data_IF_342697583352
#
_entry.id   IF_342697583352
#
_cell.length_a   1.000
_cell.length_b   1.000
_cell.length_c   1.000
_cell.angle_alpha   90.00
_cell.angle_beta   90.00
_cell.angle_gamma   90.00
#
_symmetry.space_group_name_H-M   'P 1'
#
loop_
_entity.id
_entity.type
_entity.pdbx_description
1 polymer ?
#
# COMPACT_ATOMS: atom_id res chain seq x y z
N UNK A 1 -3.46 -19.29 -31.79
CA UNK A 1 -3.98 -17.73 -30.99
C UNK A 1 -4.01 -18.51 -29.45
N UNK A 2 -4.23 -19.76 -29.22
CA UNK A 2 -4.83 -19.67 -27.80
C UNK A 2 -3.97 -19.37 -26.35
N UNK A 3 -2.46 -19.40 -27.18
CA UNK A 3 -1.23 -18.88 -26.25
C UNK A 3 -1.94 -17.25 -25.50
N UNK A 4 -2.21 -16.32 -26.62
CA UNK A 4 -2.54 -15.10 -25.97
C UNK A 4 -3.16 -14.92 -24.63
N UNK A 5 -4.62 -15.44 -24.86
CA UNK A 5 -5.35 -15.29 -23.22
C UNK A 5 -4.62 -15.71 -22.31
N UNK A 6 -3.64 -16.88 -22.04
CA UNK A 6 -2.80 -17.68 -21.42
C UNK A 6 -1.64 -16.52 -20.51
N UNK A 7 -1.03 -15.94 -21.76
CA UNK A 7 0.00 -15.13 -21.56
C UNK A 7 -0.16 -13.75 -20.44
N UNK A 8 -1.52 -13.50 -21.26
CA UNK A 8 -1.93 -12.13 -20.76
C UNK A 8 -2.64 -12.30 -19.47
N UNK A 9 -2.87 -13.66 -18.92
CA UNK A 9 -3.68 -13.60 -17.57
C UNK A 9 -2.33 -13.39 -16.77
N UNK A 10 -1.36 -14.45 -17.28
CA UNK A 10 -0.13 -14.61 -16.12
C UNK A 10 0.97 -12.87 -15.84
N UNK A 11 0.23 -12.47 -17.21
CA UNK A 11 1.04 -10.69 -16.87
C UNK A 11 0.40 -10.06 -16.55
N UNK A 12 -0.94 -9.85 -16.84
CA UNK A 12 -1.77 -8.64 -16.62
C UNK A 12 -2.21 -9.21 -15.14
N UNK A 13 -3.36 -10.32 -15.46
CA UNK A 13 -4.21 -10.26 -14.39
C UNK A 13 -3.06 -11.03 -13.49
N UNK A 14 -2.14 -11.06 -13.09
CA UNK A 14 -0.71 -11.45 -12.19
C UNK A 14 -0.39 -10.25 -11.99
N UNK A 15 -0.31 -8.74 -11.93
CA UNK A 15 -0.32 -7.39 -11.89
C UNK A 15 -1.59 -6.97 -11.43
N UNK A 16 -2.63 -7.65 -10.83
CA UNK A 16 -4.11 -6.95 -10.62
C UNK A 16 -4.04 -7.88 -8.81
N UNK A 17 -4.15 -6.63 -7.59
CA UNK A 17 -4.04 -7.14 -6.40
C UNK A 17 -5.46 -7.62 -5.83
N UNK A 18 -6.85 -7.17 -6.98
CA UNK A 18 -7.83 -8.21 -6.48
C UNK A 18 -8.08 -8.30 -8.28
N UNK A 19 -8.22 -10.26 -8.52
CA UNK A 19 -8.94 -10.35 -10.21
C UNK A 19 -10.18 -9.07 -10.17
N UNK A 20 -10.04 -8.20 -11.05
CA UNK A 20 -10.99 -7.37 -11.83
C UNK A 20 -12.20 -8.43 -12.52
N UNK A 21 -13.19 -8.38 -11.79
CA UNK A 21 -14.26 -9.56 -12.43
C UNK A 21 -14.32 -8.92 -13.96
N UNK A 22 -13.52 -9.86 -14.78
CA UNK A 22 -13.29 -9.99 -16.34
C UNK A 22 -14.45 -10.93 -16.78
N UNK A 23 -14.90 -11.99 -16.08
CA UNK A 23 -16.06 -12.52 -16.36
C UNK A 23 -17.06 -11.61 -16.82
N UNK A 24 -17.49 -11.12 -16.30
CA UNK A 24 -18.70 -10.21 -15.83
C UNK A 24 -18.33 -9.35 -17.44
N UNK A 25 -17.78 -9.37 -18.49
CA UNK A 25 -17.70 -8.81 -19.63
C UNK A 25 -18.07 -9.70 -20.63
N UNK A 26 -19.42 -9.08 -20.94
CA UNK A 26 -19.34 -9.72 -22.38
C UNK A 26 -19.22 -9.53 -23.54
N UNK A 27 -18.36 -8.53 -23.44
CA UNK A 27 -17.25 -8.35 -24.39
C UNK A 27 -15.85 -9.00 -24.93
N UNK A 28 -15.64 -9.74 -23.94
CA UNK A 28 -14.38 -11.06 -24.03
C UNK A 28 -14.56 -12.04 -24.60
N UNK A 29 -14.40 -12.82 -25.09
CA UNK A 29 -14.52 -14.08 -26.40
C UNK A 29 -14.13 -15.07 -25.06
N UNK A 30 -15.38 -16.22 -25.24
CA UNK A 30 -15.37 -17.17 -24.15
C UNK A 30 -14.00 -18.15 -23.40
N UNK A 31 -13.09 -18.16 -24.55
CA UNK A 31 -11.55 -18.73 -24.36
C UNK A 31 -11.42 -17.51 -23.26
N UNK A 32 -10.92 -16.37 -23.31
CA UNK A 32 -10.67 -15.28 -22.30
C UNK A 32 -11.31 -15.50 -20.73
N UNK A 33 -12.25 -15.50 -20.62
CA UNK A 33 -13.10 -16.06 -19.59
C UNK A 33 -12.28 -17.66 -18.54
N UNK A 34 -12.10 -18.28 -20.04
CA UNK A 34 -11.45 -20.15 -19.52
C UNK A 34 -10.31 -19.94 -18.50
N UNK A 35 -9.52 -19.10 -19.63
CA UNK A 35 -8.24 -18.57 -19.12
C UNK A 35 -7.88 -17.67 -17.84
N UNK A 36 -8.63 -17.25 -17.81
CA UNK A 36 -8.71 -16.30 -16.50
C UNK A 36 -9.06 -17.00 -15.27
N UNK A 37 -10.14 -17.73 -15.40
CA UNK A 37 -11.06 -19.28 -14.58
C UNK A 37 -9.94 -19.81 -14.21
N UNK A 38 -9.13 -20.38 -15.02
CA UNK A 38 -7.86 -21.39 -14.60
C UNK A 38 -6.95 -20.81 -14.15
N UNK A 39 -6.48 -19.56 -14.33
CA UNK A 39 -5.43 -18.52 -13.67
C UNK A 39 -6.12 -18.48 -12.42
N UNK A 40 -7.15 -18.35 -12.21
CA UNK A 40 -7.51 -18.20 -10.60
C UNK A 40 -8.08 -18.97 -9.87
N UNK A 41 -8.28 -20.27 -10.31
CA UNK A 41 -8.33 -21.80 -9.92
C UNK A 41 -7.00 -22.20 -9.57
N UNK A 42 -5.65 -21.79 -9.93
CA UNK A 42 -4.29 -21.97 -9.59
C UNK A 42 -3.83 -21.19 -8.33
N UNK A 43 -4.43 -19.93 -8.40
CA UNK A 43 -2.78 -18.68 -8.34
C UNK A 43 -3.29 -19.30 -6.35
N UNK A 44 -2.16 -18.91 -6.22
CA UNK A 44 -1.60 -19.27 -4.81
C UNK A 44 -1.04 -17.84 -4.47
N UNK A 45 -2.05 -16.91 -3.62
CA UNK A 45 -1.38 -16.13 -3.34
C UNK A 45 -0.99 -15.72 -1.98
N UNK A 46 0.71 -16.06 -1.63
CA UNK A 46 1.01 -15.56 -0.23
C UNK A 46 1.21 -14.36 0.41
N UNK A 47 1.68 -14.60 1.76
CA UNK A 47 2.19 -13.16 2.32
C UNK A 47 3.10 -13.96 3.13
N UNK A 48 4.39 -12.71 3.08
CA UNK A 48 5.54 -13.78 3.86
C UNK A 48 5.63 -12.47 5.41
N UNK A 49 6.01 -13.09 6.21
CA UNK A 49 7.22 -12.42 7.01
C UNK A 49 8.38 -12.66 7.28
N UNK A 50 9.29 -11.62 7.66
CA UNK A 50 10.49 -11.60 7.95
C UNK A 50 10.75 -11.26 9.02
N UNK A 51 11.59 -12.27 9.97
CA UNK A 51 11.44 -11.66 11.65
C UNK A 51 13.20 -11.64 11.72
N UNK A 52 14.09 -10.45 12.11
CA UNK A 52 15.07 -10.13 12.46
C UNK A 52 15.49 -10.65 13.82
N UNK A 53 16.31 -11.22 14.84
CA UNK A 53 16.45 -11.47 15.84
C UNK A 53 17.85 -11.58 16.83
N UNK A 54 18.15 -11.95 17.89
CA UNK A 54 19.07 -12.11 18.44
C UNK A 54 20.11 -13.39 17.86
N UNK A 55 19.28 -14.49 16.91
CA UNK A 55 19.54 -15.33 16.53
C UNK A 55 19.79 -15.15 15.29
N UNK A 56 19.49 -14.70 14.48
CA UNK A 56 19.50 -14.25 13.48
C UNK A 56 18.02 -13.76 12.42
N UNK A 57 18.11 -14.83 11.13
CA UNK A 57 17.09 -14.50 10.59
C UNK A 57 15.64 -15.39 10.90
N UNK A 58 14.91 -15.28 10.48
CA UNK A 58 13.38 -15.84 10.18
C UNK A 58 12.28 -15.73 9.69
N UNK A 59 11.63 -16.54 8.98
CA UNK A 59 10.88 -16.29 7.93
C UNK A 59 9.12 -17.00 8.40
N UNK A 60 8.28 -16.60 7.77
CA UNK A 60 7.14 -17.45 7.75
C UNK A 60 6.29 -17.17 6.54
N UNK A 61 5.67 -18.17 5.99
CA UNK A 61 4.77 -17.99 5.22
C UNK A 61 3.49 -18.54 4.87
N UNK A 62 2.22 -17.41 4.92
CA UNK A 62 1.26 -17.54 4.96
C UNK A 62 0.70 -18.08 3.76
N UNK A 63 -0.77 -18.65 3.14
CA UNK A 63 -1.01 -18.82 1.96
C UNK A 63 -2.51 -18.18 2.09
N UNK A 64 -3.00 -17.78 1.70
CA UNK A 64 -4.44 -17.54 1.67
C UNK A 64 -5.95 -17.99 2.27
N UNK A 65 -5.65 -19.42 1.34
CA UNK A 65 -6.67 -20.49 1.37
C UNK A 65 -6.16 -21.86 2.42
N UNK A 66 -4.43 -21.78 2.89
CA UNK A 66 -3.99 -22.98 3.27
C UNK A 66 -4.05 -22.52 4.84
N UNK A 67 -4.13 -24.14 5.44
CA UNK A 67 -4.28 -24.01 6.84
C UNK A 67 -2.14 -24.33 7.19
N UNK A 68 -2.25 -25.06 6.17
CA UNK A 68 -0.19 -25.70 6.07
C UNK A 68 0.16 -24.13 5.38
N UNK A 69 1.72 -23.92 6.13
CA UNK A 69 2.55 -23.02 5.53
C UNK A 69 3.37 -23.73 5.08
N UNK A 70 3.88 -23.44 4.02
CA UNK A 70 4.46 -23.85 2.82
C UNK A 70 5.94 -23.03 3.56
N UNK A 71 7.43 -24.15 2.61
CA UNK A 71 8.78 -23.78 3.21
C UNK A 71 9.36 -22.79 2.23
N UNK A 72 10.42 -22.55 2.21
CA UNK A 72 10.61 -21.49 1.37
C UNK A 72 11.47 -22.58 0.07
N UNK A 73 11.68 -23.54 0.46
CA UNK A 73 12.20 -24.68 -0.84
C UNK A 73 10.97 -25.13 -1.48
N UNK A 74 9.66 -25.10 -0.87
CA UNK A 74 8.04 -25.53 -1.66
C UNK A 74 7.85 -24.32 -2.40
N UNK A 75 7.76 -22.90 -2.04
CA UNK A 75 7.35 -22.04 -2.69
C UNK A 75 8.75 -21.79 -4.11
N UNK A 76 9.82 -22.20 -3.90
CA UNK A 76 10.96 -22.62 -5.03
C UNK A 76 10.29 -23.93 -6.17
N UNK A 77 9.88 -24.44 -5.72
CA UNK A 77 9.31 -25.37 -6.72
C UNK A 77 7.97 -25.46 -6.98
N UNK A 78 7.06 -24.16 -6.54
CA UNK A 78 6.12 -23.91 -7.31
C UNK A 78 5.98 -23.52 -8.37
N UNK A 79 4.67 -23.62 -9.44
CA UNK A 79 4.92 -23.15 -10.68
C UNK A 79 4.57 -21.53 -10.36
N UNK A 80 5.65 -21.36 -10.58
CA UNK A 80 6.11 -19.62 -10.72
C UNK A 80 4.67 -18.81 -11.21
N UNK A 81 4.13 -19.26 -12.78
CA UNK A 81 2.95 -18.68 -13.42
C UNK A 81 2.01 -18.28 -12.56
N UNK A 82 1.91 -19.14 -11.41
CA UNK A 82 0.49 -18.81 -10.63
C UNK A 82 0.73 -18.37 -9.05
N UNK A 83 2.45 -18.71 -8.89
CA UNK A 83 2.60 -17.94 -7.50
C UNK A 83 2.62 -16.52 -7.31
N UNK A 84 2.33 -15.58 -6.33
CA UNK A 84 2.40 -14.40 -6.22
C UNK A 84 2.46 -13.94 -4.69
N UNK A 85 2.52 -12.71 -4.49
CA UNK A 85 3.13 -12.40 -3.08
C UNK A 85 2.16 -11.03 -2.88
N UNK A 86 1.70 -10.96 -2.14
CA UNK A 86 0.11 -9.99 -1.52
C UNK A 86 0.82 -8.62 -0.62
N UNK A 87 1.51 -9.69 -0.07
CA UNK A 87 2.57 -8.49 1.45
C UNK A 87 3.56 -9.50 1.90
N UNK A 88 4.35 -8.31 2.30
CA UNK A 88 5.85 -8.59 2.89
C UNK A 88 5.76 -7.59 4.45
N UNK A 89 5.76 -8.42 5.48
CA UNK A 89 6.23 -7.85 6.72
C UNK A 89 7.71 -7.97 6.99
N UNK A 90 8.34 -7.20 7.72
CA UNK A 90 10.02 -6.89 8.24
C UNK A 90 9.50 -6.84 9.54
N UNK A 91 9.65 -7.44 10.50
CA UNK A 91 9.85 -6.83 12.03
C UNK A 91 10.80 -7.67 12.82
N UNK A 92 11.61 -7.16 14.18
CA UNK A 92 11.90 -7.43 14.93
C UNK A 92 11.45 -8.33 16.06
N UNK A 93 10.04 -8.26 15.79
CA UNK A 93 9.10 -8.97 16.99
C UNK A 93 8.75 -10.69 15.98
N UNK A 94 9.33 -11.64 17.07
CA UNK A 94 8.84 -12.66 16.63
C UNK A 94 7.62 -13.47 16.62
N UNK A 95 7.00 -13.65 16.02
CA UNK A 95 5.47 -14.72 15.81
C UNK A 95 5.94 -16.21 16.41
N UNK A 96 5.86 -16.26 17.32
CA UNK A 96 6.49 -17.86 18.00
C UNK A 96 6.37 -19.02 17.65
N UNK A 97 5.20 -19.15 16.58
CA UNK A 97 4.39 -20.08 16.43
C UNK A 97 4.32 -20.90 14.83
N UNK A 98 5.02 -19.99 14.32
CA UNK A 98 5.31 -20.88 12.95
C UNK A 98 6.39 -19.93 12.03
N UNK A 99 7.41 -19.99 12.63
CA UNK A 99 8.49 -19.58 11.90
C UNK A 99 9.53 -20.64 11.52
N UNK A 100 10.34 -20.41 10.39
CA UNK A 100 11.25 -21.13 10.32
C UNK A 100 12.65 -20.33 10.55
N UNK A 101 13.65 -21.10 10.71
CA UNK A 101 15.32 -20.18 10.49
C UNK A 101 15.29 -19.49 9.07
N UNK A 102 16.07 -18.43 8.61
CA UNK A 102 16.60 -18.37 7.29
C UNK A 102 18.14 -17.87 7.39
N UNK A 103 18.85 -18.76 6.60
CA UNK A 103 20.61 -18.09 6.81
C UNK A 103 20.13 -16.85 5.73
N UNK A 104 21.27 -15.83 6.01
CA UNK A 104 21.47 -14.21 5.25
C UNK A 104 22.01 -14.84 3.71
N UNK A 105 22.50 -15.47 3.62
CA UNK A 105 22.38 -16.41 2.14
C UNK A 105 21.18 -16.58 1.41
N UNK A 106 20.43 -17.64 1.99
CA UNK A 106 18.75 -17.99 1.57
C UNK A 106 17.84 -16.55 1.36
N UNK A 107 17.96 -15.54 2.74
CA UNK A 107 17.44 -14.26 2.25
C UNK A 107 17.81 -13.31 1.36
N UNK A 108 19.50 -13.05 1.01
CA UNK A 108 19.49 -12.59 0.09
C UNK A 108 19.39 -12.77 -1.67
N UNK A 109 19.95 -14.31 -2.07
CA UNK A 109 19.87 -15.03 -2.71
C UNK A 109 18.63 -15.80 -3.36
N UNK A 110 18.08 -15.84 -2.23
CA UNK A 110 16.55 -17.04 -2.81
C UNK A 110 15.63 -16.20 -2.64
N UNK A 111 14.83 -15.74 -0.91
CA UNK A 111 14.04 -15.14 -0.80
C UNK A 111 13.69 -13.62 -1.22
N UNK A 112 14.32 -12.68 -0.91
CA UNK A 112 14.45 -11.41 -1.58
C UNK A 112 14.31 -11.37 -2.93
N UNK A 113 14.90 -12.33 -3.74
CA UNK A 113 15.10 -12.06 -5.76
C UNK A 113 14.11 -13.03 -5.82
N UNK A 114 13.24 -13.90 -4.89
CA UNK A 114 11.61 -14.38 -5.88
C UNK A 114 10.53 -13.05 -5.23
N UNK A 115 10.47 -12.52 -4.11
CA UNK A 115 9.75 -10.98 -3.76
C UNK A 115 9.69 -10.73 -4.62
N UNK A 116 10.80 -9.67 -5.28
CA UNK A 116 11.49 -9.24 -6.24
C UNK A 116 10.43 -9.61 -7.41
N UNK A 117 10.26 -10.50 -7.72
CA UNK A 117 9.97 -11.13 -9.01
C UNK A 117 8.69 -11.50 -9.26
N UNK A 118 7.69 -11.81 -8.02
CA UNK A 118 6.28 -12.28 -7.80
C UNK A 118 5.42 -11.20 -6.47
N UNK A 119 5.90 -10.34 -6.59
CA UNK A 119 5.28 -9.03 -5.98
C UNK A 119 3.33 -8.82 -6.41
N UNK A 120 2.74 -8.99 -6.27
CA UNK A 120 1.55 -8.42 -6.95
C UNK A 120 1.73 -6.92 -6.76
N UNK A 121 0.93 -5.86 -8.04
CA UNK A 121 0.24 -4.75 -7.81
C UNK A 121 -0.32 -4.57 -6.50
N UNK A 122 -0.25 -3.58 -6.67
CA UNK A 122 -0.87 -2.67 -4.78
C UNK A 122 -0.74 -3.46 -3.75
N UNK A 123 0.45 -4.39 -3.68
CA UNK A 123 1.42 -5.40 -2.63
C UNK A 123 1.17 -4.47 -1.48
N UNK A 124 1.58 -5.40 -0.35
CA UNK A 124 1.27 -4.40 0.90
C UNK A 124 2.67 -4.81 1.36
N UNK A 125 3.82 -3.25 1.75
CA UNK A 125 4.67 -3.75 2.80
C UNK A 125 5.00 -3.02 4.14
N UNK A 126 4.99 -3.76 5.12
CA UNK A 126 4.77 -3.02 6.52
C UNK A 126 6.43 -3.37 7.05
N UNK A 127 6.95 -2.68 7.24
CA UNK A 127 8.23 -2.30 8.55
C UNK A 127 7.86 -2.36 9.80
N UNK A 128 7.89 -3.51 11.18
CA UNK A 128 7.23 -2.84 12.34
C UNK A 128 8.83 -3.07 13.27
N UNK A 129 9.05 -1.81 14.08
CA UNK A 129 9.65 -2.10 14.94
C UNK A 129 10.76 -1.92 14.39
N UNK A 130 12.12 -1.87 15.57
CA UNK A 130 13.74 -1.33 15.20
C UNK A 130 14.50 -2.44 14.42
N UNK A 131 14.13 -2.75 12.91
CA UNK A 131 15.24 -3.99 12.40
C UNK A 131 16.70 -3.46 11.84
N UNK A 132 17.50 -3.84 12.52
CA UNK A 132 19.01 -3.71 12.24
C UNK A 132 19.63 -4.17 10.36
N UNK A 133 18.80 -4.98 10.57
CA UNK A 133 19.34 -5.62 9.19
C UNK A 133 18.40 -5.26 8.10
N UNK A 134 17.29 -4.17 8.23
CA UNK A 134 16.17 -3.58 7.05
C UNK A 134 16.89 -2.64 6.08
N UNK A 135 18.70 -2.62 6.13
CA UNK A 135 19.40 -2.00 5.38
C UNK A 135 19.73 -2.67 4.51
N UNK A 136 19.83 -4.01 4.89
CA UNK A 136 20.33 -4.91 3.77
C UNK A 136 18.80 -5.33 2.87
N UNK A 137 17.48 -5.16 3.38
CA UNK A 137 16.51 -5.92 2.83
C UNK A 137 16.17 -4.30 1.88
N UNK A 138 15.90 -3.66 2.34
CA UNK A 138 15.21 -2.18 2.09
C UNK A 138 16.22 -1.91 0.62
N UNK A 139 17.15 -2.22 0.28
CA UNK A 139 18.30 -1.76 -0.71
C UNK A 139 17.92 -2.74 -1.68
N UNK A 140 17.19 -4.07 -1.71
CA UNK A 140 16.75 -4.65 -2.71
C UNK A 140 15.20 -4.75 -3.16
N UNK A 141 14.20 -4.06 -2.36
CA UNK A 141 13.31 -3.73 -2.43
C UNK A 141 12.95 -2.28 -2.78
N UNK A 142 13.51 -1.55 -2.52
CA UNK A 142 13.07 -0.34 -3.02
C UNK A 142 13.18 0.17 -4.01
N UNK A 143 13.41 -0.78 -5.43
CA UNK A 143 13.14 -0.84 -6.87
C UNK A 143 12.14 -1.59 -7.00
N UNK A 144 11.03 -2.32 -6.54
CA UNK A 144 9.66 -3.06 -6.44
C UNK A 144 8.86 -2.16 -6.54
N UNK A 145 7.92 -1.27 -7.63
CA UNK A 145 7.00 -0.76 -7.90
C UNK A 145 5.35 -0.94 -7.12
N UNK A 146 5.64 -2.36 -7.57
CA UNK A 146 4.11 -2.64 -6.85
C UNK A 146 3.78 -2.96 -5.19
N UNK A 147 4.83 -2.51 -4.37
CA UNK A 147 4.55 -2.28 -3.40
C UNK A 147 3.69 -0.71 -2.95
N UNK A 148 2.63 -0.54 -3.34
CA UNK A 148 1.91 0.48 -3.43
C UNK A 148 1.81 1.06 -1.64
N UNK A 149 1.08 -0.11 -1.36
CA UNK A 149 0.35 -0.08 0.32
C UNK A 149 2.03 0.05 1.28
N UNK A 150 2.19 0.90 1.75
CA UNK A 150 3.68 0.90 2.96
C UNK A 150 3.52 1.53 4.38
N UNK A 151 3.33 0.76 5.14
CA UNK A 151 2.89 0.77 6.72
C UNK A 151 4.86 1.07 7.28
N UNK A 152 5.15 1.71 8.04
CA UNK A 152 6.66 2.26 7.98
C UNK A 152 6.56 2.51 9.10
N UNK A 153 7.24 1.84 10.13
CA UNK A 153 7.62 1.99 11.45
C UNK A 153 9.15 3.14 11.36
N UNK A 154 9.24 4.11 11.97
CA UNK A 154 10.21 5.17 11.66
C UNK A 154 11.95 4.32 12.33
N UNK A 155 12.56 3.69 11.44
CA UNK A 155 13.47 2.81 11.98
C UNK A 155 14.92 3.18 11.29
N UNK A 156 15.24 4.99 11.76
CA UNK A 156 16.27 5.55 11.32
C UNK A 156 16.59 6.12 9.25
N UNK A 157 17.90 6.60 9.31
CA UNK A 157 17.71 7.11 7.93
C UNK A 157 17.85 6.10 6.55
N UNK A 158 17.93 4.82 6.82
CA UNK A 158 17.49 3.96 5.91
C UNK A 158 15.67 3.60 5.46
N UNK A 159 15.03 3.70 6.48
CA UNK A 159 13.02 3.92 6.33
C UNK A 159 13.31 5.34 5.37
N UNK A 160 13.60 6.02 5.97
CA UNK A 160 13.88 7.79 5.10
C UNK A 160 14.07 7.50 3.87
N UNK A 161 15.58 6.57 3.26
CA UNK A 161 15.64 6.44 2.36
C UNK A 161 14.99 5.62 1.54
N UNK A 162 14.76 4.62 1.93
CA UNK A 162 13.59 3.48 1.40
C UNK A 162 12.46 4.74 0.86
N UNK A 163 11.89 5.19 1.72
CA UNK A 163 10.23 5.63 1.48
C UNK A 163 10.46 6.67 0.74
N UNK A 164 11.69 7.12 0.40
CA UNK A 164 12.16 8.47 -0.24
C UNK A 164 12.34 8.00 -2.23
N UNK A 165 12.97 6.96 -1.93
CA UNK A 165 12.95 6.23 -3.31
C UNK A 165 11.68 5.48 -3.69
N UNK A 166 11.07 5.05 -2.73
CA UNK A 166 9.55 4.72 -3.00
C UNK A 166 8.52 5.64 -3.67
N UNK A 167 8.65 7.02 -3.02
CA UNK A 167 7.89 8.01 -3.73
C UNK A 167 8.52 8.54 -4.88
N UNK A 168 9.83 8.13 -5.29
CA UNK A 168 10.34 8.72 -6.37
C UNK A 168 9.97 7.83 -7.39
N UNK A 169 9.88 6.17 -7.07
CA UNK A 169 9.60 5.16 -8.55
C UNK A 169 8.65 4.90 -8.63
N UNK A 170 7.43 4.89 -7.40
CA UNK A 170 6.09 4.19 -7.15
C UNK A 170 5.31 5.66 -8.34
N UNK A 171 4.39 5.04 -8.33
CA UNK A 171 2.58 5.69 -8.38
C UNK A 171 1.22 5.29 -7.35
N UNK A 172 0.78 6.20 -7.27
CA UNK A 172 -0.56 5.47 -6.47
C UNK A 172 0.03 5.36 -4.91
N UNK A 173 0.70 5.30 -4.42
CA UNK A 173 1.12 5.04 -2.80
C UNK A 173 0.08 5.44 -1.48
N UNK A 174 -0.01 4.11 -0.74
CA UNK A 174 -0.46 4.54 0.64
C UNK A 174 0.45 4.53 1.19
N UNK A 175 0.38 5.41 2.38
CA UNK A 175 1.45 5.22 3.39
C UNK A 175 0.30 5.42 5.08
N UNK A 176 1.07 4.53 5.70
CA UNK A 176 0.61 4.35 7.01
C UNK A 176 2.24 4.87 7.92
N UNK A 177 2.52 5.94 8.60
CA UNK A 177 4.10 6.14 8.94
C UNK A 177 3.66 6.45 10.32
N UNK A 178 4.60 5.38 10.92
CA UNK A 178 4.44 5.66 12.93
C UNK A 178 5.78 5.58 13.31
N UNK A 179 6.14 6.46 14.39
CA UNK A 179 6.71 6.73 15.15
C UNK A 179 7.37 7.98 15.12
N UNK A 180 8.80 8.81 15.30
CA UNK A 180 9.69 9.90 15.04
C UNK A 180 10.32 10.07 14.15
N UNK A 181 10.09 10.52 12.89
CA UNK A 181 10.08 10.99 11.84
C UNK A 181 10.95 12.27 11.93
N UNK A 182 12.24 12.31 11.47
CA UNK A 182 12.70 13.53 10.94
C UNK A 182 11.85 14.65 10.09
N UNK A 183 12.17 16.03 10.85
CA UNK A 183 11.27 17.24 9.95
C UNK A 183 11.25 17.33 8.61
N UNK A 184 12.14 16.82 8.53
CA UNK A 184 12.41 16.95 6.83
C UNK A 184 11.53 15.89 5.65
N UNK A 185 10.98 14.67 6.41
CA UNK A 185 10.11 13.93 6.02
C UNK A 185 8.73 14.58 5.44
N UNK A 186 8.49 15.94 5.99
CA UNK A 186 7.23 16.72 6.06
C UNK A 186 7.46 17.30 4.32
N UNK A 187 8.64 18.20 3.78
CA UNK A 187 8.87 18.24 2.45
C UNK A 187 8.63 17.25 1.14
N UNK A 188 9.17 15.83 1.79
CA UNK A 188 9.15 14.55 1.27
C UNK A 188 7.51 14.35 0.69
N UNK A 189 6.55 14.55 1.69
CA UNK A 189 5.57 13.96 1.56
C UNK A 189 4.72 15.35 0.84
N UNK A 190 4.70 16.73 1.21
CA UNK A 190 4.59 17.36 0.24
C UNK A 190 4.92 17.51 -1.53
N UNK A 191 6.24 17.20 -1.42
CA UNK A 191 6.92 16.99 -2.90
C UNK A 191 5.87 15.68 -3.71
N UNK A 192 5.54 14.51 -2.98
CA UNK A 192 4.99 13.52 -3.46
C UNK A 192 3.56 13.66 -3.48
N UNK A 193 2.63 14.10 -2.77
CA UNK A 193 1.80 14.90 -3.28
C UNK A 193 1.79 16.01 -4.96
N UNK A 194 2.83 16.86 -4.79
CA UNK A 194 2.88 17.64 -6.00
C UNK A 194 3.02 16.84 -7.34
N UNK A 195 3.34 15.48 -7.34
CA UNK A 195 4.17 14.53 -7.85
C UNK A 195 2.97 13.69 -8.57
N UNK A 196 2.04 13.32 -8.09
CA UNK A 196 0.93 12.91 -7.99
C UNK A 196 1.42 11.16 -7.90
N UNK A 197 2.00 11.48 -6.76
CA UNK A 197 2.79 10.25 -6.53
C UNK A 197 1.99 9.32 -4.87
N UNK A 198 1.34 9.87 -4.37
CA UNK A 198 0.91 9.59 -3.08
C UNK A 198 -0.55 10.26 -2.96
N UNK A 199 -1.83 8.79 -2.67
CA UNK A 199 -3.00 9.32 -2.78
C UNK A 199 -3.75 8.97 -1.25
N UNK A 200 -2.80 8.09 -0.28
CA UNK A 200 -3.06 8.38 0.89
C UNK A 200 -2.16 8.65 1.79
N UNK A 201 -2.15 9.13 3.10
CA UNK A 201 -1.35 8.88 4.08
C UNK A 201 -1.63 8.91 5.30
N UNK A 202 -1.73 8.23 6.24
CA UNK A 202 -1.77 8.05 7.63
C UNK A 202 -0.77 7.93 8.40
N UNK A 203 -0.76 9.47 9.48
CA UNK A 203 0.10 10.50 10.47
C UNK A 203 0.17 10.13 11.67
N UNK A 204 -1.40 9.65 12.14
CA UNK A 204 -1.81 9.32 13.49
C UNK A 204 -0.71 9.12 14.54
N UNK A 205 0.37 8.09 14.29
CA UNK A 205 1.00 7.56 14.83
C UNK A 205 2.23 7.80 15.33
N UNK A 206 2.46 8.72 14.93
CA UNK A 206 3.67 9.81 14.13
C UNK A 206 3.84 11.03 14.76
N UNK A 207 4.89 11.38 14.39
CA UNK A 207 5.47 12.83 14.97
C UNK A 207 5.17 13.71 14.34
N UNK A 208 4.65 13.54 12.63
CA UNK A 208 4.23 14.15 11.84
C UNK A 208 2.53 14.84 11.48
N UNK A 209 3.00 16.38 11.96
CA UNK A 209 1.64 17.20 11.70
C UNK A 209 0.95 17.31 10.07
N UNK A 210 0.07 17.26 10.47
CA UNK A 210 -0.98 18.03 8.67
C UNK A 210 -0.78 19.74 8.91
N UNK A 211 0.56 19.78 7.80
CA UNK A 211 0.76 21.01 7.58
C UNK A 211 0.15 22.12 6.92
N UNK A 212 0.26 23.19 6.82
CA UNK A 212 -0.57 24.28 5.97
C UNK A 212 -0.35 24.01 4.38
N UNK A 213 1.11 23.76 4.38
CA UNK A 213 2.00 23.67 2.83
C UNK A 213 1.17 22.56 2.22
N UNK A 214 1.11 21.42 3.18
CA UNK A 214 0.70 20.29 2.80
C UNK A 214 -0.92 20.07 2.22
N UNK A 215 -1.31 20.65 3.07
CA UNK A 215 -3.06 20.79 2.91
C UNK A 215 -2.76 21.73 1.19
N UNK A 216 -2.72 23.20 1.18
CA UNK A 216 -2.02 23.47 0.21
C UNK A 216 -1.49 23.00 -1.32
N UNK A 217 -0.74 22.02 -1.03
CA UNK A 217 -0.49 21.22 -2.16
C UNK A 217 -1.60 19.98 -2.36
N UNK A 218 -2.11 19.83 -1.80
CA UNK A 218 -3.56 19.05 -2.09
C UNK A 218 -4.30 19.37 -2.95
N UNK A 219 -5.23 20.88 -2.07
CA UNK A 219 -6.10 21.72 -2.94
C UNK A 219 -5.06 21.94 -4.24
N UNK A 220 -4.20 22.53 -4.35
CA UNK A 220 -3.71 22.43 -5.77
C UNK A 220 -3.98 21.43 -6.61
N UNK A 221 -3.24 19.81 -6.34
CA UNK A 221 -3.66 18.82 -7.29
C UNK A 221 -4.98 18.33 -7.06
N UNK A 222 -5.75 18.81 -6.20
CA UNK A 222 -7.47 18.49 -6.61
C UNK A 222 -7.93 19.09 -7.46
N UNK A 223 -7.50 20.76 -7.15
CA UNK A 223 -8.44 21.49 -8.70
C UNK A 223 -7.65 21.69 -10.32
N UNK A 224 -6.00 21.10 -9.96
CA UNK A 224 -5.45 20.94 -11.49
C UNK A 224 -5.81 19.37 -12.14
N UNK A 225 -6.78 18.93 -11.53
CA UNK A 225 -7.62 17.53 -11.57
C UNK A 225 -9.02 17.48 -12.09
N UNK A 226 -9.41 18.76 -12.06
CA UNK A 226 -10.79 19.14 -12.16
C UNK A 226 -11.88 18.47 -11.30
N UNK A 227 -11.34 18.62 -10.20
CA UNK A 227 -12.20 18.15 -8.56
C UNK A 227 -12.35 16.36 -9.09
N UNK A 228 -11.69 15.59 -10.12
CA UNK A 228 -11.51 14.48 -9.80
C UNK A 228 -10.68 13.80 -8.72
N UNK A 229 -9.51 14.20 -8.78
CA UNK A 229 -8.55 13.00 -7.78
C UNK A 229 -9.09 13.11 -6.48
N UNK A 230 -8.55 11.77 -5.48
CA UNK A 230 -8.93 11.51 -4.50
C UNK A 230 -7.54 11.55 -3.68
N UNK A 231 -7.59 12.51 -2.43
CA UNK A 231 -6.37 12.36 -1.53
C UNK A 231 -6.65 12.52 -0.26
N UNK A 232 -6.36 11.58 0.39
CA UNK A 232 -6.95 11.24 1.84
C UNK A 232 -5.54 11.04 3.05
N UNK A 233 -5.46 11.95 3.80
CA UNK A 233 -4.68 12.19 4.73
C UNK A 233 -5.00 12.56 6.30
N UNK A 234 -4.74 11.67 7.27
CA UNK A 234 -5.11 11.58 8.61
C UNK A 234 -3.82 11.65 9.56
N UNK A 235 -4.15 12.47 10.69
CA UNK A 235 -3.27 13.07 11.73
C UNK A 235 -3.06 14.10 12.07
N UNK A 236 -2.26 14.44 13.37
CA UNK A 236 -2.55 15.58 14.31
C UNK A 236 -2.13 17.06 13.26
N UNK A 237 -3.10 17.85 13.28
CA UNK A 237 -2.95 19.04 12.62
C UNK A 237 -2.33 19.65 13.29
N UNK A 238 -1.50 21.00 12.44
CA UNK A 238 -0.74 21.81 12.54
C UNK A 238 -1.35 23.16 11.70
N UNK A 239 -2.42 23.61 12.04
CA UNK A 239 -3.03 24.47 10.98
C UNK A 239 -3.99 25.45 11.41
N UNK A 240 -3.70 26.73 11.48
CA UNK A 240 -4.42 28.16 11.71
C UNK A 240 -5.53 28.22 10.78
N UNK A 241 -7.17 28.11 11.74
CA UNK A 241 -8.03 28.07 10.69
C UNK A 241 -8.45 29.36 9.75
N UNK A 242 -7.55 30.41 10.15
CA UNK A 242 -7.66 31.60 9.05
C UNK A 242 -6.98 31.38 7.56
N UNK A 243 -5.67 30.93 8.13
CA UNK A 243 -4.89 30.33 6.66
C UNK A 243 -5.54 29.10 5.67
N UNK A 244 -6.56 28.35 6.20
CA UNK A 244 -7.24 27.20 5.84
C UNK A 244 -8.37 28.25 4.87
N UNK A 245 -8.95 29.35 5.15
CA UNK A 245 -9.63 29.95 4.63
C UNK A 245 -8.98 30.73 3.09
N UNK A 246 -7.81 31.09 3.11
CA UNK A 246 -7.07 31.81 2.25
C UNK A 246 -6.63 30.56 1.31
N UNK A 247 -6.68 29.36 1.51
CA UNK A 247 -5.59 28.49 0.45
C UNK A 247 -6.16 28.00 -0.50
N UNK A 248 -7.68 27.40 0.32
CA UNK A 248 -8.87 26.80 -0.63
C UNK A 248 -10.21 28.20 -1.01
N UNK A 249 -9.88 29.29 -1.52
CA UNK A 249 -10.63 30.14 -1.85
C UNK A 249 -11.63 29.42 -2.65
N UNK A 250 -11.54 28.77 -3.62
CA UNK A 250 -12.80 27.83 -4.26
C UNK A 250 -13.75 26.74 -3.75
N UNK A 251 -13.25 26.72 -2.20
CA UNK A 251 -14.55 25.91 -1.13
C UNK A 251 -15.42 26.37 -0.80
N UNK A 252 -15.79 27.52 -1.29
CA UNK A 252 -17.26 28.35 -1.36
C UNK A 252 -18.62 27.70 -1.00
N UNK A 253 -18.68 26.72 -2.21
CA UNK A 253 -19.68 25.45 -2.04
C UNK A 253 -19.43 24.13 -1.69
N UNK A 254 -18.00 23.97 -0.80
CA UNK A 254 -17.97 22.61 0.07
C UNK A 254 -18.42 22.87 1.13
N UNK A 255 -18.91 22.42 1.87
CA UNK A 255 -19.68 22.47 3.13
C UNK A 255 -18.58 22.29 3.88
N UNK A 256 -17.51 23.38 4.49
CA UNK A 256 -16.39 23.05 5.93
C UNK A 256 -17.57 23.00 6.76
N UNK A 257 -18.34 22.84 7.75
CA UNK A 257 -19.23 21.67 8.57
C UNK A 257 -18.98 20.37 8.20
N UNK A 258 -18.62 20.00 6.90
CA UNK A 258 -18.21 18.92 6.69
C UNK A 258 -16.73 18.07 6.87
N UNK A 259 -16.18 19.06 7.37
CA UNK A 259 -14.75 19.17 7.84
C UNK A 259 -15.14 18.37 9.61
N UNK A 260 -15.09 17.09 9.39
CA UNK A 260 -15.92 16.45 10.93
C UNK A 260 -14.44 16.24 12.04
N UNK A 261 -14.53 17.80 12.71
CA UNK A 261 -13.59 17.70 13.72
C UNK A 261 -14.62 16.77 14.66
N UNK A 262 -14.30 15.09 14.64
CA UNK A 262 -15.42 13.88 15.70
C UNK A 262 -14.85 13.66 16.72
N UNK A 263 -14.22 14.71 17.62
CA UNK A 263 -14.10 14.10 19.01
C UNK A 263 -12.48 13.65 19.01
N UNK A 264 -11.66 13.62 20.30
CA UNK A 264 -10.21 14.52 20.47
C UNK A 264 -9.36 12.93 20.39
N UNK A 265 -9.43 12.14 19.73
CA UNK A 265 -8.68 11.30 18.70
C UNK A 265 -8.89 11.48 17.47
N UNK A 266 -9.27 13.18 16.92
CA UNK A 266 -9.45 13.63 15.52
C UNK A 266 -8.55 13.16 14.52
N UNK A 267 -9.11 12.30 13.64
CA UNK A 267 -8.54 12.41 11.66
C UNK A 267 -9.12 13.18 11.30
N UNK A 268 -8.25 14.27 10.95
CA UNK A 268 -8.87 15.24 9.65
C UNK A 268 -8.49 14.04 8.97
N UNK A 269 -10.12 14.34 7.60
CA UNK A 269 -10.07 13.30 6.72
C UNK A 269 -10.97 14.47 5.32
N UNK A 270 -10.02 14.18 4.23
CA UNK A 270 -10.29 15.46 3.03
C UNK A 270 -10.84 14.47 2.52
N UNK A 271 -11.69 13.65 2.59
CA UNK A 271 -13.25 13.41 1.10
C UNK A 271 -13.50 14.20 0.56
N UNK A 272 -12.64 14.66 -0.77
CA UNK A 272 -13.10 15.53 -1.77
C UNK A 272 -14.05 14.72 -2.73
N UNK A 273 -15.25 14.06 -1.89
CA UNK A 273 -16.32 13.22 -2.78
C UNK A 273 -17.28 14.29 -3.72
N UNK A 274 -17.23 14.57 -4.89
CA UNK A 274 -18.77 15.05 -5.67
C UNK A 274 -18.75 13.91 -6.44
N UNK A 275 -20.07 13.13 -6.08
CA UNK A 275 -21.09 11.93 -6.43
C UNK A 275 -22.30 12.92 -7.32
N UNK A 276 -22.24 12.53 -8.22
CA UNK A 276 -23.42 12.83 -9.37
C UNK A 276 -24.81 11.81 -8.31
N UNK A 277 -25.23 12.64 -7.91
CA UNK A 277 -26.80 11.80 -7.22
C UNK A 277 -27.10 10.31 -7.99
N UNK A 278 -26.80 9.01 -7.39
CA UNK A 278 -27.44 8.12 -7.60
C UNK A 278 -26.85 7.13 -6.92
N UNK A 279 -28.09 6.45 -6.15
CA UNK A 279 -28.39 5.05 -5.38
C UNK A 279 -27.76 3.74 -6.08
N UNK A 280 -26.59 3.15 -4.95
CA UNK A 280 -26.55 1.62 -4.49
C UNK A 280 -25.96 1.14 -3.54
N UNK A 281 -26.53 0.62 -2.35
CA UNK A 281 -25.76 0.11 -1.55
C UNK A 281 -25.23 -1.53 -1.49
N UNK A 282 -23.69 -1.51 -0.68
CA UNK A 282 -23.67 -2.92 -1.00
C UNK A 282 -22.14 -3.00 0.32
N UNK A 283 -22.38 -3.23 1.98
CA UNK A 283 -21.48 -4.08 2.33
C UNK A 283 -20.04 -4.87 1.71
N UNK A 284 -18.94 -4.90 2.30
CA UNK A 284 -18.20 -4.73 3.31
C UNK A 284 -17.14 -4.29 3.25
N UNK A 285 -15.85 -3.67 4.07
CA UNK A 285 -15.79 -3.41 5.16
C UNK A 285 -15.07 -2.05 6.19
N UNK A 286 -15.22 -2.18 7.70
CA UNK A 286 -14.94 -0.79 8.35
C UNK A 286 -14.33 0.64 7.80
N UNK A 287 -15.04 1.06 7.29
CA UNK A 287 -14.69 2.58 7.05
C UNK A 287 -15.86 3.21 7.50
N UNK A 288 -15.85 4.15 8.46
CA UNK A 288 -16.72 5.28 8.40
C UNK A 288 -17.62 5.39 7.21
N UNK A 289 -18.35 5.39 7.08
CA UNK A 289 -19.07 6.60 5.81
C UNK A 289 -20.40 6.60 6.56
N UNK A 290 -19.98 8.46 6.10
CA UNK A 290 -21.50 8.76 6.39
C UNK A 290 -22.71 8.99 5.02
N UNK A 291 -23.97 8.44 5.30
CA UNK A 291 -24.86 8.64 4.23
C UNK A 291 -25.24 9.96 4.42
N UNK A 292 -26.12 10.71 3.29
CA UNK A 292 -26.87 11.48 3.84
C UNK A 292 -28.52 10.96 2.93
N UNK A 293 -29.47 11.87 3.45
CA UNK A 293 -30.70 11.63 3.41
C UNK A 293 -30.93 12.30 1.90
#
# INVERSE_FOLDING_TARGET
MHHVPYLFCETVSGLLPKLINLTSTDFLPRIWNYAINEWTERLILVNISITENSNGWFYSILGQDSPKTPKLDDLIKMDMRYLRIGSLTVTSHLDPLKSESLSDQDLQEKLLPLIKLRTCDHAVFILHGPCSGFAAISKQLATVSQFKILGLDYNGSETVAFLKQKLRNGFNCHLNLSGSWPASTKALLINAVQCRKLMSADLNFSNLTISVDLVKAICEQWISSHETLKIDFTGQEDLNKEELKVICPGLKSVNCDKLSLSSPNDSLVFDFSVSPVNNFVSSCDNFVRIYTE
#
